data_IF_131882032759
#
_entry.id   IF_131882032759
#
_cell.length_a   1.000
_cell.length_b   1.000
_cell.length_c   1.000
_cell.angle_alpha   90.00
_cell.angle_beta   90.00
_cell.angle_gamma   90.00
#
_symmetry.space_group_name_H-M   'P 1'
#
loop_
_entity.id
_entity.type
_entity.pdbx_description
1 polymer ?
#
# COMPACT_ATOMS: atom_id res chain seq x y z
N UNK A 1 -8.81 3.07 8.72
CA UNK A 1 -7.86 4.31 9.13
C UNK A 1 -8.80 4.54 10.64
N UNK A 2 -7.76 4.74 11.53
CA UNK A 2 -8.19 4.97 12.70
C UNK A 2 -7.96 6.58 13.41
N UNK A 3 -9.10 7.21 13.13
CA UNK A 3 -9.35 8.57 13.29
C UNK A 3 -8.95 9.10 14.43
N UNK A 4 -8.37 8.47 15.74
CA UNK A 4 -8.02 8.89 17.05
C UNK A 4 -6.23 9.15 17.05
N UNK A 5 -5.66 7.93 15.96
CA UNK A 5 -4.40 7.88 15.49
C UNK A 5 -4.08 9.34 14.76
N UNK A 6 -4.76 9.72 13.76
CA UNK A 6 -4.77 10.48 13.17
C UNK A 6 -4.59 12.24 14.21
N UNK A 7 -5.66 12.37 14.84
CA UNK A 7 -6.03 12.97 15.77
C UNK A 7 -4.96 13.63 17.44
N UNK A 8 -3.89 12.26 17.17
CA UNK A 8 -3.01 12.09 18.15
C UNK A 8 -3.92 12.14 19.49
N UNK A 9 -5.20 11.16 19.47
CA UNK A 9 -5.74 10.96 20.36
C UNK A 9 -5.93 9.73 21.41
N UNK A 10 -4.48 8.56 20.77
CA UNK A 10 -4.40 7.28 21.11
C UNK A 10 -3.55 6.87 20.21
N UNK A 11 -2.65 5.90 20.69
CA UNK A 11 -1.24 5.15 19.97
C UNK A 11 -1.41 4.29 18.98
N UNK A 12 -2.39 4.50 18.06
CA UNK A 12 -3.07 3.70 16.67
C UNK A 12 -2.38 4.79 15.92
N UNK A 13 -1.16 3.77 15.08
CA UNK A 13 -0.92 4.18 13.94
C UNK A 13 -1.53 5.26 13.24
N UNK A 14 -1.38 6.34 12.47
CA UNK A 14 -2.37 7.17 12.04
C UNK A 14 -2.52 6.80 10.53
N UNK A 15 -1.48 6.10 9.91
CA UNK A 15 -1.43 5.46 8.39
C UNK A 15 -2.76 4.50 7.82
N UNK A 16 -2.98 4.29 7.17
CA UNK A 16 -3.54 2.88 6.68
C UNK A 16 -3.54 1.51 7.73
N UNK A 17 -4.32 0.78 7.72
CA UNK A 17 -4.46 -0.32 8.52
C UNK A 17 -4.56 -1.96 7.84
N UNK A 18 -5.32 -1.79 6.64
CA UNK A 18 -6.01 -2.16 5.68
C UNK A 18 -5.99 -1.86 4.37
N UNK A 19 -5.62 -2.35 3.65
CA UNK A 19 -5.97 -2.34 1.96
C UNK A 19 -6.21 -3.06 1.44
N UNK A 20 -7.63 -3.42 0.60
CA UNK A 20 -7.92 -4.50 0.26
C UNK A 20 -8.27 -4.01 -1.16
N UNK A 21 -7.60 -4.97 -2.59
CA UNK A 21 -7.83 -4.59 -3.54
C UNK A 21 -8.36 -6.02 -4.61
N UNK A 22 -9.27 -5.59 -5.50
CA UNK A 22 -9.90 -6.45 -6.14
C UNK A 22 -9.55 -6.34 -7.21
N UNK A 23 -9.21 -7.37 -8.46
CA UNK A 23 -8.79 -7.38 -9.64
C UNK A 23 -10.09 -7.68 -10.29
N UNK A 24 -10.22 -7.18 -11.35
CA UNK A 24 -11.38 -7.33 -12.66
C UNK A 24 -10.63 -7.68 -13.95
N UNK A 25 -10.82 -8.82 -14.00
CA UNK A 25 -10.13 -9.31 -15.33
C UNK A 25 -10.80 -9.82 -16.23
N UNK A 26 -10.91 -9.09 -17.56
CA UNK A 26 -11.55 -9.80 -18.72
C UNK A 26 -10.97 -10.66 -19.36
N UNK A 27 -11.22 -12.20 -19.65
CA UNK A 27 -10.13 -12.87 -20.13
C UNK A 27 -11.07 -13.42 -20.67
N UNK A 28 -10.31 -14.94 -21.50
CA UNK A 28 -10.81 -15.98 -21.96
C UNK A 28 -9.58 -17.24 -21.44
N UNK A 29 -8.99 -16.53 -20.45
CA UNK A 29 -7.98 -17.73 -19.89
C UNK A 29 -8.42 -18.20 -18.67
N UNK A 30 -8.44 -19.63 -18.12
CA UNK A 30 -8.24 -20.41 -17.07
C UNK A 30 -8.09 -19.56 -15.84
N UNK A 31 -9.00 -19.72 -14.35
CA UNK A 31 -8.72 -18.83 -13.56
C UNK A 31 -7.19 -19.16 -13.00
N UNK A 32 -6.22 -20.63 -13.28
CA UNK A 32 -5.07 -20.62 -12.71
C UNK A 32 -4.27 -19.85 -13.15
N UNK A 33 -4.35 -19.97 -14.45
CA UNK A 33 -3.75 -18.74 -15.29
C UNK A 33 -4.17 -17.11 -14.77
N UNK A 34 -4.85 -16.82 -14.27
CA UNK A 34 -5.39 -15.54 -13.76
C UNK A 34 -4.64 -15.55 -12.59
N UNK A 35 -4.91 -16.42 -11.41
CA UNK A 35 -4.14 -16.37 -10.37
C UNK A 35 -2.80 -16.05 -10.39
N UNK A 36 -2.18 -17.06 -11.55
CA UNK A 36 -0.28 -16.95 -11.51
C UNK A 36 -0.10 -15.51 -12.24
N UNK A 37 -0.87 -15.10 -13.36
CA UNK A 37 -0.28 -13.88 -13.42
C UNK A 37 -1.27 -12.97 -12.24
N UNK A 38 -1.92 -12.77 -11.49
CA UNK A 38 -2.24 -11.93 -10.50
C UNK A 38 -0.87 -11.97 -9.09
N UNK A 39 -0.54 -13.35 -8.76
CA UNK A 39 0.80 -13.27 -8.38
C UNK A 39 2.03 -12.61 -8.89
N UNK A 40 1.66 -13.30 -10.16
CA UNK A 40 3.11 -12.36 -10.86
C UNK A 40 3.17 -10.48 -11.09
N UNK A 41 2.14 -9.91 -10.94
CA UNK A 41 1.69 -8.68 -11.00
C UNK A 41 2.45 -8.07 -9.25
N UNK A 42 1.57 -8.59 -8.58
CA UNK A 42 1.84 -8.19 -7.14
C UNK A 42 3.39 -8.25 -6.26
N UNK A 43 3.84 -9.59 -7.11
CA UNK A 43 5.35 -9.62 -7.36
C UNK A 43 6.07 -8.17 -7.86
N UNK A 44 5.65 -7.85 -8.71
CA UNK A 44 6.56 -6.75 -9.58
C UNK A 44 5.58 -5.38 -9.03
N UNK A 45 4.77 -5.34 -8.43
CA UNK A 45 4.24 -4.14 -8.35
C UNK A 45 5.16 -2.85 -7.04
N UNK A 46 5.55 -2.12 -7.37
CA UNK A 46 6.17 -1.24 -6.70
C UNK A 46 5.57 -0.53 -5.63
N UNK A 47 4.35 0.15 -6.46
CA UNK A 47 3.33 0.49 -5.15
C UNK A 47 3.27 -0.36 -3.94
N UNK A 48 2.83 -2.29 -4.48
CA UNK A 48 2.09 -2.81 -3.95
C UNK A 48 3.49 -3.12 -2.40
N UNK A 49 4.80 -3.30 -3.08
CA UNK A 49 6.19 -3.65 -2.22
C UNK A 49 6.21 -2.49 -1.56
N UNK A 50 5.68 -1.03 -1.76
CA UNK A 50 5.59 -0.19 -1.00
C UNK A 50 5.35 -0.04 0.05
N UNK A 51 3.79 -0.39 -0.03
CA UNK A 51 2.35 -0.06 1.18
C UNK A 51 2.59 -1.90 1.56
N UNK A 52 3.46 -2.82 1.66
CA UNK A 52 3.24 -3.97 2.45
C UNK A 52 4.41 -3.81 3.21
N UNK A 53 5.62 -3.23 2.71
CA UNK A 53 7.06 -3.10 3.44
C UNK A 53 7.54 -2.09 4.36
N UNK A 54 7.93 -1.87 5.21
CA UNK A 54 8.57 -0.98 5.50
C UNK A 54 9.82 0.02 4.81
N UNK A 55 9.77 0.96 3.97
CA UNK A 55 10.82 1.50 3.70
C UNK A 55 11.16 2.80 4.45
N UNK A 56 13.03 3.19 4.29
CA UNK A 56 13.19 4.17 4.84
C UNK A 56 12.81 5.41 4.59
N UNK A 57 12.04 5.93 5.31
CA UNK A 57 11.32 7.26 5.52
C UNK A 57 12.43 8.89 5.87
N UNK A 58 13.16 8.69 4.94
CA UNK A 58 13.91 9.93 5.78
C UNK A 58 13.38 11.00 5.08
N UNK A 59 13.45 12.09 6.48
CA UNK A 59 13.08 13.59 6.40
C UNK A 59 14.42 14.18 6.06
N UNK A 60 14.30 15.43 5.16
CA UNK A 60 15.63 16.26 4.91
C UNK A 60 16.00 16.84 5.87
N UNK A 61 15.27 18.01 5.63
CA UNK A 61 15.41 19.38 6.61
C UNK A 61 14.40 20.10 6.20
N UNK A 62 13.97 20.92 7.43
CA UNK A 62 12.88 22.16 6.67
C UNK A 62 13.66 23.66 6.48
N UNK A 63 13.00 23.90 5.50
CA UNK A 63 13.66 25.03 4.54
C UNK A 63 12.79 26.34 5.09
N UNK A 64 13.06 27.23 5.88
CA UNK A 64 12.50 28.53 5.79
C UNK A 64 13.07 29.79 5.11
N UNK A 65 12.05 30.07 4.01
CA UNK A 65 12.03 30.80 3.13
C UNK A 65 11.96 32.37 4.17
N UNK A 66 12.16 33.66 4.18
CA UNK A 66 12.02 35.17 5.13
C UNK A 66 11.84 36.16 3.84
#
# INVERSE_FOLDING_TARGET
>A
MDLDGFFGKSDVRPGFQTIRSTFHIESDSDQEKLEAYKRHIEAHCPVGDTIANAVDLVSAKVIVEQ
#
